data_IF_293693998570
#
_entry.id   IF_293693998570
#
_cell.length_a   1.000
_cell.length_b   1.000
_cell.length_c   1.000
_cell.angle_alpha   90.00
_cell.angle_beta   90.00
_cell.angle_gamma   90.00
#
_symmetry.space_group_name_H-M   'P 1'
#
loop_
_entity.id
_entity.type
_entity.pdbx_description
1 polymer ?
#
# COMPACT_ATOMS: atom_id res chain seq x y z
N UNK A 1 -47.75 -8.05 14.56
CA UNK A 1 -47.90 -8.48 13.16
C UNK A 1 -48.18 -7.35 12.21
N UNK A 2 -49.10 -6.40 12.27
CA UNK A 2 -49.39 -5.16 11.89
C UNK A 2 -48.32 -4.35 11.60
N UNK A 3 -47.64 -3.90 12.60
CA UNK A 3 -46.37 -2.88 12.63
C UNK A 3 -45.33 -3.62 11.72
N UNK A 4 -45.07 -4.70 11.69
CA UNK A 4 -44.34 -4.95 10.87
C UNK A 4 -44.63 -5.59 9.44
N UNK A 5 -45.79 -5.17 8.91
CA UNK A 5 -46.20 -5.09 7.49
C UNK A 5 -45.70 -3.97 7.54
N UNK A 6 -46.49 -2.95 8.03
CA UNK A 6 -46.36 -1.14 8.08
C UNK A 6 -45.08 -0.84 7.76
N UNK A 7 -44.33 -1.37 8.26
CA UNK A 7 -42.70 -1.27 8.47
C UNK A 7 -42.18 -1.75 7.29
N UNK A 8 -42.63 -2.61 6.81
CA UNK A 8 -41.81 -4.15 4.76
C UNK A 8 -42.41 -2.54 4.24
N UNK A 9 -43.57 -2.44 4.28
CA UNK A 9 -44.29 -1.72 3.01
C UNK A 9 -43.09 -0.39 3.04
N UNK A 10 -43.32 0.45 4.14
CA UNK A 10 -42.31 1.79 3.77
C UNK A 10 -41.41 1.54 3.76
N UNK A 11 -40.76 0.26 3.70
CA UNK A 11 -39.05 0.39 3.52
C UNK A 11 -38.53 0.25 4.58
N UNK A 12 -38.64 -0.07 5.50
CA UNK A 12 -37.82 -0.08 6.72
C UNK A 12 -37.79 -1.56 7.41
N UNK A 13 -36.94 -2.48 6.43
CA UNK A 13 -36.56 -3.35 6.41
C UNK A 13 -35.81 -3.98 8.15
N UNK A 14 -35.31 -3.25 8.68
CA UNK A 14 -34.58 -3.54 9.86
C UNK A 14 -35.57 -3.46 10.97
N UNK A 15 -36.41 -2.59 10.82
CA UNK A 15 -37.61 -2.22 11.95
C UNK A 15 -38.22 -3.47 11.73
N UNK A 16 -38.77 -4.38 10.37
CA UNK A 16 -39.80 -5.14 10.06
C UNK A 16 -38.90 -6.34 10.90
N UNK A 17 -37.63 -6.77 10.60
CA UNK A 17 -36.61 -7.62 10.89
C UNK A 17 -37.11 -8.03 12.57
N UNK A 18 -36.65 -6.93 13.12
CA UNK A 18 -36.81 -6.56 14.77
C UNK A 18 -37.58 -7.50 15.20
N UNK A 19 -39.16 -6.47 14.81
CA UNK A 19 -40.16 -6.99 15.41
C UNK A 19 -41.14 -8.00 14.74
N UNK A 20 -40.26 -8.82 13.78
CA UNK A 20 -40.44 -10.42 13.36
C UNK A 20 -39.57 -11.37 14.40
N UNK A 21 -38.46 -11.30 14.72
CA UNK A 21 -38.06 -11.90 15.68
C UNK A 21 -38.19 -12.18 16.99
N UNK A 22 -39.51 -11.26 17.50
CA UNK A 22 -40.04 -11.45 18.77
C UNK A 22 -40.29 -13.36 19.00
N UNK A 23 -40.31 -13.79 19.80
CA UNK A 23 -40.61 -14.79 19.97
C UNK A 23 -42.06 -15.30 20.12
N UNK A 24 -42.86 -14.39 20.61
CA UNK A 24 -44.33 -14.69 20.25
C UNK A 24 -44.79 -14.48 18.75
N UNK A 25 -44.34 -14.30 17.70
CA UNK A 25 -44.60 -14.25 16.57
C UNK A 25 -43.78 -15.80 15.46
N UNK A 26 -42.72 -16.30 15.89
CA UNK A 26 -42.39 -17.42 15.25
C UNK A 26 -43.50 -18.54 15.39
N UNK A 27 -44.28 -18.66 16.17
CA UNK A 27 -45.29 -19.64 15.70
C UNK A 27 -46.13 -19.40 14.52
N UNK A 28 -46.53 -17.99 14.50
CA UNK A 28 -47.56 -17.97 13.79
C UNK A 28 -47.03 -17.90 12.35
N UNK A 29 -48.06 -18.41 11.37
CA UNK A 29 -47.62 -18.50 9.94
C UNK A 29 -48.00 -17.46 8.76
N UNK A 30 -48.53 -16.39 9.01
CA UNK A 30 -48.63 -15.64 8.38
C UNK A 30 -47.54 -14.43 8.54
N UNK A 31 -46.61 -14.15 10.36
CA UNK A 31 -45.60 -14.07 10.46
C UNK A 31 -44.29 -14.57 9.83
N UNK A 32 -44.07 -15.96 9.41
CA UNK A 32 -43.69 -16.77 8.72
C UNK A 32 -42.87 -16.25 7.91
N UNK A 33 -44.32 -16.42 6.46
CA UNK A 33 -44.41 -15.38 5.26
C UNK A 33 -43.76 -14.56 4.96
N UNK A 34 -44.22 -13.07 6.31
CA UNK A 34 -43.52 -11.90 5.69
C UNK A 34 -42.40 -12.08 6.64
N UNK A 35 -41.94 -12.96 7.16
CA UNK A 35 -39.88 -13.27 7.47
C UNK A 35 -39.20 -13.70 6.28
N UNK A 36 -40.27 -14.22 5.44
CA UNK A 36 -39.63 -14.98 4.03
C UNK A 36 -39.16 -13.78 3.17
N UNK A 37 -40.27 -12.62 2.87
CA UNK A 37 -40.39 -11.69 2.17
C UNK A 37 -39.27 -10.40 2.59
N UNK A 38 -39.13 -10.57 4.21
CA UNK A 38 -38.74 -9.56 4.47
C UNK A 38 -37.09 -9.96 3.85
N UNK A 39 -37.09 -11.22 4.63
CA UNK A 39 -35.45 -12.29 4.32
C UNK A 39 -34.93 -12.09 2.86
N UNK A 40 -36.02 -12.50 1.74
CA UNK A 40 -35.84 -12.32 0.33
C UNK A 40 -34.97 -10.66 0.11
N UNK A 41 -35.89 -9.40 0.43
CA UNK A 41 -35.05 -8.37 0.23
C UNK A 41 -33.72 -7.88 0.54
N UNK A 42 -33.62 -8.59 2.04
CA UNK A 42 -32.85 -8.15 2.74
C UNK A 42 -31.44 -9.06 1.79
N UNK A 43 -31.45 -10.25 1.55
CA UNK A 43 -30.41 -10.98 0.88
C UNK A 43 -30.35 -10.18 -0.61
N UNK A 44 -30.60 -9.75 -1.23
CA UNK A 44 -31.34 -8.81 -2.51
C UNK A 44 -29.96 -7.56 -2.14
N UNK A 45 -30.60 -7.25 -1.31
CA UNK A 45 -30.03 -5.33 -0.42
C UNK A 45 -28.32 -5.68 -0.06
N UNK A 46 -28.21 -6.91 0.37
CA UNK A 46 -26.56 -7.79 0.66
C UNK A 46 -25.80 -7.84 -0.42
N UNK A 47 -26.50 -8.58 -1.53
CA UNK A 47 -25.96 -8.66 -2.71
C UNK A 47 -25.34 -7.37 -3.24
N UNK A 48 -26.40 -6.07 -3.67
CA UNK A 48 -25.95 -4.98 -3.90
C UNK A 48 -25.19 -4.16 -3.45
N UNK A 49 -25.11 -3.96 -2.06
CA UNK A 49 -24.23 -3.72 -0.64
C UNK A 49 -22.63 -3.82 -1.39
N UNK A 50 -22.61 -5.57 -1.07
CA UNK A 50 -20.99 -5.93 -1.75
C UNK A 50 -20.97 -5.84 -2.66
N UNK A 51 -21.68 -5.80 -4.08
CA UNK A 51 -21.18 -5.56 -5.29
C UNK A 51 -20.79 -3.83 -5.00
N UNK A 52 -21.49 -2.98 -4.27
CA UNK A 52 -20.80 -1.86 -4.68
C UNK A 52 -20.22 -1.31 -3.66
N UNK A 53 -19.15 -2.13 -2.74
CA UNK A 53 -18.13 -2.40 -2.14
C UNK A 53 -18.25 -1.97 -0.48
N UNK A 54 -19.68 -1.48 -0.26
CA UNK A 54 -20.08 -1.83 1.43
C UNK A 54 -20.10 -3.28 1.97
N UNK A 55 -19.21 -4.12 2.45
CA UNK A 55 -18.96 -5.44 2.68
C UNK A 55 -19.47 -5.44 3.93
N UNK A 56 -19.29 -4.54 4.84
CA UNK A 56 -20.18 -4.86 6.17
C UNK A 56 -21.53 -4.78 6.26
N UNK A 57 -22.31 -3.58 5.94
CA UNK A 57 -23.78 -3.37 5.14
C UNK A 57 -24.00 -4.17 4.68
N UNK A 58 -23.76 -5.21 3.90
CA UNK A 58 -24.19 -6.38 3.02
C UNK A 58 -24.56 -7.57 3.98
N UNK A 59 -23.33 -8.14 4.86
CA UNK A 59 -23.21 -9.01 6.37
C UNK A 59 -23.79 -8.58 7.23
N UNK A 60 -24.67 -7.63 7.05
CA UNK A 60 -25.37 -7.06 8.57
C UNK A 60 -26.38 -7.60 8.45
N UNK A 61 -27.01 -7.30 7.15
CA UNK A 61 -28.20 -7.72 6.30
C UNK A 61 -28.49 -9.30 6.34
N UNK A 62 -27.09 -9.88 5.79
CA UNK A 62 -27.58 -11.12 6.57
C UNK A 62 -27.60 -11.65 7.71
N UNK A 63 -26.87 -11.18 8.24
CA UNK A 63 -26.83 -11.49 10.17
C UNK A 63 -28.08 -11.33 10.80
N UNK A 64 -29.03 -10.45 10.19
CA UNK A 64 -30.47 -10.10 10.62
C UNK A 64 -31.78 -11.22 9.62
N UNK A 65 -31.01 -11.64 8.56
CA UNK A 65 -31.95 -12.85 7.68
C UNK A 65 -31.86 -14.01 8.62
N UNK A 66 -30.08 -14.14 9.78
CA UNK A 66 -30.45 -15.75 10.07
C UNK A 66 -30.69 -15.28 11.11
N UNK A 67 -31.24 -13.94 11.78
CA UNK A 67 -31.91 -13.58 13.15
C UNK A 67 -33.41 -13.98 13.20
N UNK A 68 -34.16 -13.92 12.05
CA UNK A 68 -35.40 -14.15 11.53
C UNK A 68 -35.69 -15.49 11.65
N UNK A 69 -35.09 -16.57 11.66
CA UNK A 69 -34.87 -18.09 11.50
C UNK A 69 -36.35 -18.88 10.58
N UNK A 70 -35.81 -19.93 10.15
CA UNK A 70 -36.50 -20.64 9.00
C UNK A 70 -35.98 -20.23 7.78
N UNK A 71 -35.19 -19.17 7.93
CA UNK A 71 -34.62 -18.96 6.27
C UNK A 71 -32.97 -19.67 5.53
N UNK A 72 -32.91 -20.46 6.21
CA UNK A 72 -31.23 -21.36 6.10
C UNK A 72 -30.86 -21.55 4.66
N UNK A 73 -31.87 -22.16 3.95
CA UNK A 73 -31.67 -22.17 2.13
C UNK A 73 -31.45 -20.93 1.38
N UNK A 74 -32.24 -19.98 1.88
CA UNK A 74 -31.72 -18.20 1.15
C UNK A 74 -30.37 -18.33 1.63
N UNK A 75 -29.69 -17.92 3.41
CA UNK A 75 -28.50 -17.73 3.18
C UNK A 75 -27.57 -18.65 3.04
N UNK A 76 -27.74 -19.71 2.83
CA UNK A 76 -27.17 -20.94 1.96
C UNK A 76 -26.73 -20.79 0.78
N UNK A 77 -27.65 -20.36 0.01
CA UNK A 77 -27.81 -19.76 -1.23
C UNK A 77 -26.89 -18.86 -2.00
N UNK A 78 -26.86 -17.93 -1.02
CA UNK A 78 -26.18 -16.79 -1.11
C UNK A 78 -24.77 -16.99 -0.83
N UNK A 79 -24.29 -17.51 0.04
CA UNK A 79 -22.95 -17.31 1.00
C UNK A 79 -22.26 -18.67 -0.08
N UNK A 80 -23.00 -19.68 -1.04
CA UNK A 80 -22.85 -20.54 -1.80
C UNK A 80 -22.22 -19.25 -2.86
N UNK A 81 -23.13 -18.62 -3.55
CA UNK A 81 -22.83 -17.77 -4.26
C UNK A 81 -21.63 -16.39 -4.49
N UNK A 82 -21.83 -15.89 -2.91
CA UNK A 82 -20.45 -15.32 -2.67
C UNK A 82 -19.09 -16.16 -2.86
N UNK A 83 -19.13 -17.44 -2.53
CA UNK A 83 -18.20 -18.13 -2.48
C UNK A 83 -17.36 -18.36 -3.97
N UNK A 84 -18.69 -18.79 -4.32
CA UNK A 84 -17.97 -18.77 -6.11
C UNK A 84 -17.97 -17.56 -6.47
N UNK A 85 -18.11 -16.70 -6.68
CA UNK A 85 -17.54 -15.48 -6.93
C UNK A 85 -16.22 -14.67 -6.53
N UNK A 86 -16.06 -14.93 -5.09
CA UNK A 86 -14.84 -15.20 -4.75
C UNK A 86 -13.79 -16.08 -5.28
N UNK A 87 -13.81 -17.26 -5.76
CA UNK A 87 -13.15 -18.39 -6.24
C UNK A 87 -12.30 -17.52 -7.18
N UNK A 88 -13.74 -17.33 -8.19
CA UNK A 88 -13.58 -17.30 -9.49
C UNK A 88 -12.94 -15.33 -10.01
N UNK A 89 -12.79 -14.71 -8.67
CA UNK A 89 -12.27 -13.14 -8.81
C UNK A 89 -10.78 -13.74 -8.55
N UNK A 90 -10.26 -14.92 -7.41
CA UNK A 90 -8.93 -15.23 -7.02
C UNK A 90 -8.33 -15.73 -8.17
N UNK A 91 -8.77 -16.91 -9.55
CA UNK A 91 -8.81 -17.20 -10.31
C UNK A 91 -8.24 -15.99 -11.17
N UNK A 92 -9.24 -15.14 -11.23
CA UNK A 92 -8.81 -14.24 -12.32
C UNK A 92 -7.30 -13.17 -11.84
N UNK A 93 -7.25 -12.92 -11.28
CA UNK A 93 -6.40 -12.01 -9.96
C UNK A 93 -4.85 -12.76 -10.36
N UNK A 94 -5.08 -13.84 -10.05
CA UNK A 94 -3.60 -14.97 -10.62
C UNK A 94 -3.53 -15.09 -11.98
N UNK A 95 -4.58 -14.99 -12.52
CA UNK A 95 -4.11 -15.11 -14.13
C UNK A 95 -3.81 -13.83 -14.51
N UNK A 96 -3.70 -12.88 -14.06
CA UNK A 96 -3.29 -11.47 -14.06
C UNK A 96 -1.87 -10.64 -13.47
N UNK A 97 -1.51 -12.19 -12.74
CA UNK A 97 0.10 -12.00 -12.07
C UNK A 97 -0.47 -11.31 -10.52
N UNK A 98 -1.29 -11.13 -10.22
CA UNK A 98 -1.73 -10.09 -8.73
C UNK A 98 -1.79 -11.26 -7.62
N UNK A 99 -0.63 -11.80 -7.17
CA UNK A 99 -0.65 -13.03 -6.51
C UNK A 99 -0.99 -12.12 -5.31
N UNK A 100 -0.75 -10.95 -4.78
CA UNK A 100 -1.07 -10.09 -3.66
C UNK A 100 -2.51 -10.16 -3.45
N UNK A 101 -3.12 -9.82 -4.19
CA UNK A 101 -4.33 -9.41 -4.82
C UNK A 101 -5.34 -10.97 -4.12
N UNK A 102 -4.84 -11.94 -4.89
CA UNK A 102 -5.60 -13.06 -4.71
C UNK A 102 -5.37 -13.66 -3.21
N UNK A 103 -4.21 -13.65 -2.78
CA UNK A 103 -3.87 -13.63 -1.07
C UNK A 103 -5.41 -12.81 0.00
N UNK A 104 -5.48 -11.91 -0.41
CA UNK A 104 -6.27 -10.92 0.64
C UNK A 104 -7.44 -11.75 -0.19
N UNK A 105 -7.54 -11.52 -1.32
CA UNK A 105 -9.40 -12.27 -1.65
C UNK A 105 -9.51 -13.97 -0.95
N UNK A 106 -8.16 -14.50 -0.74
CA UNK A 106 -9.03 -16.06 0.24
C UNK A 106 -8.88 -15.56 1.60
N UNK A 107 -8.24 -14.89 1.98
CA UNK A 107 -8.28 -14.15 3.46
C UNK A 107 -9.56 -13.44 3.64
N UNK A 108 -10.08 -12.56 2.81
CA UNK A 108 -11.85 -12.50 2.84
C UNK A 108 -12.78 -13.30 2.83
N UNK A 109 -12.50 -14.47 1.85
CA UNK A 109 -13.07 -15.76 2.41
C UNK A 109 -13.20 -16.60 2.89
N UNK A 110 -12.01 -16.02 3.78
CA UNK A 110 -12.02 -17.26 5.15
C UNK A 110 -12.30 -16.63 6.26
N UNK A 111 -12.27 -15.25 6.08
CA UNK A 111 -13.17 -14.32 7.03
C UNK A 111 -14.97 -14.85 7.39
N UNK A 112 -15.53 -14.94 6.27
CA UNK A 112 -16.94 -15.00 6.11
C UNK A 112 -16.99 -16.25 5.93
N UNK A 113 -16.48 -17.13 6.14
CA UNK A 113 -16.06 -18.99 6.43
C UNK A 113 -16.75 -19.56 5.39
N UNK A 114 -16.67 -18.58 3.36
CA UNK A 114 -17.31 -19.17 2.71
C UNK A 114 -15.51 -20.16 1.91
N UNK A 115 -16.53 -20.67 0.96
CA UNK A 115 -15.99 -21.48 0.04
C UNK A 115 -15.37 -23.12 0.42
N UNK A 116 -15.17 -23.46 1.67
CA UNK A 116 -14.78 -24.75 2.46
C UNK A 116 -13.74 -25.21 1.61
N UNK A 117 -13.05 -26.55 1.06
CA UNK A 117 -12.17 -27.38 0.63
C UNK A 117 -11.66 -26.33 -0.91
N UNK A 118 -12.57 -25.79 -1.24
CA UNK A 118 -12.37 -25.37 -2.36
C UNK A 118 -11.51 -23.99 -2.44
N UNK A 119 -12.00 -23.20 -1.28
CA UNK A 119 -10.87 -22.07 0.03
C UNK A 119 -9.75 -22.49 -0.28
N UNK A 120 -9.77 -23.73 0.65
CA UNK A 120 -8.48 -24.44 1.22
C UNK A 120 -7.24 -24.77 0.11
N UNK A 121 -7.94 -25.70 -1.23
CA UNK A 121 -7.30 -25.79 -2.36
C UNK A 121 -6.30 -24.21 -3.05
N UNK A 122 -7.55 -23.16 -3.13
CA UNK A 122 -7.06 -21.86 -3.65
C UNK A 122 -6.09 -21.43 -2.97
N UNK A 123 -6.37 -21.65 -1.13
CA UNK A 123 -5.08 -20.98 -0.58
C UNK A 123 -3.75 -21.42 -0.90
N UNK A 124 -3.57 -22.87 -1.13
CA UNK A 124 -2.52 -23.64 -0.90
C UNK A 124 -2.01 -22.83 -2.70
N UNK A 125 -2.37 -23.27 -3.44
CA UNK A 125 -2.10 -22.45 -4.87
C UNK A 125 -1.39 -21.57 -4.73
N UNK A 126 -2.27 -20.41 -4.33
CA UNK A 126 -1.60 -19.08 -4.25
C UNK A 126 -0.48 -18.60 -3.51
N UNK A 127 -0.41 -19.54 -2.60
CA UNK A 127 0.97 -19.32 -2.03
C UNK A 127 1.93 -19.84 -2.48
N UNK A 128 1.85 -21.20 -3.13
CA UNK A 128 3.06 -22.15 -3.66
C UNK A 128 3.19 -21.02 -4.87
N UNK A 129 2.41 -19.76 -5.68
CA UNK A 129 2.96 -18.87 -7.08
C UNK A 129 3.51 -17.57 -6.04
N UNK A 130 3.05 -17.66 -4.99
CA UNK A 130 3.89 -16.68 -4.62
C UNK A 130 5.04 -16.82 -3.68
N UNK A 131 5.01 -18.09 -3.53
CA UNK A 131 6.73 -18.48 -2.62
C UNK A 131 7.59 -19.00 -4.18
N UNK A 132 7.14 -19.58 -5.13
CA UNK A 132 7.90 -19.50 -6.56
C UNK A 132 7.95 -18.08 -7.01
N UNK A 133 8.07 -16.78 -6.96
CA UNK A 133 7.77 -15.55 -7.17
C UNK A 133 8.93 -15.09 -6.42
N UNK A 134 9.00 -15.41 -4.87
CA UNK A 134 10.25 -14.77 -3.87
C UNK A 134 11.38 -15.71 -4.57
N UNK A 135 11.26 -16.91 -4.77
CA UNK A 135 12.49 -18.33 -4.76
C UNK A 135 13.00 -17.33 -6.24
N UNK A 136 12.45 -16.94 -7.41
CA UNK A 136 12.41 -16.37 -8.52
C UNK A 136 13.51 -14.90 -8.02
N UNK A 137 13.04 -14.10 -7.87
CA UNK A 137 13.60 -13.33 -6.89
C UNK A 137 14.75 -12.91 -6.27
N UNK A 138 15.41 -13.83 -5.49
CA UNK A 138 16.21 -14.26 -4.72
C UNK A 138 17.46 -14.72 -6.04
N UNK A 139 16.41 -15.48 -6.83
CA UNK A 139 17.82 -16.62 -7.74
C UNK A 139 17.64 -17.80 -7.91
N UNK A 140 17.22 -18.48 -7.15
CA UNK A 140 16.66 -19.91 -6.75
C UNK A 140 15.52 -20.10 -7.95
N UNK A 141 15.62 -19.79 -9.03
CA UNK A 141 15.08 -20.75 -10.50
C UNK A 141 14.73 -22.05 -9.90
N UNK A 142 15.78 -22.64 -9.88
CA UNK A 142 15.47 -24.12 -9.45
C UNK A 142 13.88 -24.65 -8.97
N UNK A 143 14.35 -24.16 -7.33
CA UNK A 143 13.43 -24.41 -6.47
C UNK A 143 12.13 -23.61 -6.59
N UNK A 144 12.16 -22.67 -7.36
CA UNK A 144 10.88 -21.58 -7.82
C UNK A 144 10.07 -22.40 -8.76
N UNK A 145 10.74 -23.25 -9.46
CA UNK A 145 10.51 -24.05 -10.93
C UNK A 145 9.51 -25.02 -9.97
N UNK A 146 10.11 -25.91 -9.26
CA UNK A 146 9.65 -27.30 -8.31
C UNK A 146 8.44 -26.29 -7.61
N UNK A 147 8.02 -25.24 -7.18
CA UNK A 147 6.96 -25.06 -6.67
C UNK A 147 5.79 -24.89 -7.83
N UNK A 148 5.98 -23.92 -8.78
CA UNK A 148 4.88 -24.34 -9.89
C UNK A 148 4.76 -25.77 -10.69
N UNK A 149 5.79 -26.35 -10.20
CA UNK A 149 5.41 -28.00 -10.52
C UNK A 149 4.21 -28.25 -9.90
N UNK A 150 4.67 -27.90 -8.74
CA UNK A 150 3.43 -28.49 -7.58
C UNK A 150 2.33 -27.52 -7.65
N UNK A 151 1.83 -26.52 -8.21
CA UNK A 151 0.61 -25.58 -8.40
C UNK A 151 -0.13 -25.78 -9.67
N UNK A 152 0.88 -26.65 -11.02
CA UNK A 152 0.25 -27.74 -11.94
C UNK A 152 -0.83 -28.93 -11.60
N UNK A 153 -0.21 -29.64 -10.58
CA UNK A 153 -0.46 -30.98 -9.96
C UNK A 153 -1.94 -30.50 -9.33
N UNK A 154 -1.87 -29.53 -8.36
CA UNK A 154 -3.46 -29.30 -7.61
C UNK A 154 -4.27 -28.64 -8.51
N UNK A 155 -4.12 -27.90 -9.71
CA UNK A 155 -4.75 -26.84 -10.57
C UNK A 155 -5.95 -27.76 -10.86
N UNK A 156 -7.72 -27.30 -10.49
CA UNK A 156 -8.12 -28.52 -10.78
C UNK A 156 -8.38 -28.17 -12.68
N UNK A 157 -9.35 -29.00 -13.15
CA UNK A 157 -9.72 -29.07 -14.18
C UNK A 157 -10.48 -28.38 -14.85
N UNK A 158 -10.15 -27.45 -16.28
CA UNK A 158 -10.82 -26.60 -16.95
C UNK A 158 -10.72 -24.75 -16.47
N UNK A 159 -8.93 -24.72 -15.61
CA UNK A 159 -8.65 -24.17 -15.03
C UNK A 159 -7.20 -23.87 -16.72
N UNK A 160 -7.64 -23.70 -17.86
CA UNK A 160 -6.72 -24.05 -19.24
C UNK A 160 -5.81 -22.31 -19.27
N UNK A 161 -6.55 -20.92 -19.21
CA UNK A 161 -5.63 -20.39 -18.90
C UNK A 161 -4.51 -20.29 -18.03
N UNK A 162 -5.28 -20.30 -16.54
CA UNK A 162 -3.79 -20.57 -15.84
C UNK A 162 -2.69 -21.42 -15.74
N UNK A 163 -3.09 -22.22 -16.01
CA UNK A 163 -2.65 -23.77 -16.48
C UNK A 163 -1.23 -23.39 -17.94
N UNK A 164 -1.75 -22.59 -18.75
CA UNK A 164 -0.51 -21.91 -19.70
C UNK A 164 0.57 -20.97 -19.24
N UNK A 165 -0.03 -20.27 -18.30
CA UNK A 165 0.78 -19.37 -17.71
C UNK A 165 1.62 -19.70 -17.04
N UNK A 166 1.32 -20.94 -16.24
CA UNK A 166 2.33 -21.20 -15.26
C UNK A 166 3.60 -21.96 -16.20
N UNK A 167 2.62 -23.00 -17.02
CA UNK A 167 3.80 -23.56 -18.42
C UNK A 167 4.52 -22.34 -18.71
N UNK A 168 4.16 -21.03 -19.42
CA UNK A 168 5.15 -20.63 -19.72
C UNK A 168 5.80 -19.72 -19.15
N UNK A 169 5.93 -19.60 -17.47
CA UNK A 169 6.52 -19.06 -16.58
C UNK A 169 7.91 -20.18 -16.04
N UNK A 170 7.17 -21.23 -15.93
CA UNK A 170 8.22 -22.60 -16.12
C UNK A 170 9.38 -22.81 -16.56
N UNK A 171 8.90 -22.23 -18.29
CA UNK A 171 9.89 -22.53 -19.34
C UNK A 171 10.82 -21.21 -19.37
N UNK A 172 10.81 -19.69 -18.86
CA UNK A 172 11.47 -18.81 -18.41
C UNK A 172 12.24 -18.92 -17.44
N UNK A 173 11.85 -19.39 -16.05
CA UNK A 173 12.54 -19.56 -15.28
C UNK A 173 13.79 -20.49 -15.81
N UNK A 174 13.08 -21.86 -16.62
CA UNK A 174 14.29 -22.90 -17.02
C UNK A 174 15.72 -21.90 -17.75
N UNK A 175 15.16 -20.98 -18.57
CA UNK A 175 16.03 -20.36 -19.23
C UNK A 175 17.10 -19.54 -18.36
N UNK A 176 16.23 -18.90 -18.12
CA UNK A 176 16.92 -17.71 -16.01
C UNK A 176 17.97 -18.71 -15.50
N UNK A 177 17.76 -20.21 -14.92
CA UNK A 177 18.59 -21.05 -14.42
C UNK A 177 19.68 -21.50 -14.83
N UNK A 178 19.37 -21.26 -16.53
CA UNK A 178 20.87 -21.82 -17.05
C UNK A 178 21.69 -20.14 -17.25
N UNK A 179 21.06 -19.38 -17.23
CA UNK A 179 22.15 -17.70 -17.13
C UNK A 179 22.43 -17.62 -16.57
N UNK A 180 21.55 -17.72 -15.06
CA UNK A 180 22.44 -16.98 -14.15
C UNK A 180 24.19 -17.48 -13.42
N UNK A 181 23.95 -18.47 -13.36
CA UNK A 181 25.36 -19.34 -13.06
C UNK A 181 26.48 -18.95 -13.68
N UNK A 182 27.03 -18.40 -14.65
CA UNK A 182 27.42 -18.14 -15.45
C UNK A 182 28.25 -16.64 -15.26
N UNK A 183 26.87 -16.06 -15.19
CA UNK A 183 27.11 -14.43 -14.60
C UNK A 183 27.69 -14.09 -13.03
N UNK A 184 26.73 -14.85 -12.11
CA UNK A 184 27.82 -15.09 -11.28
C UNK A 184 29.08 -15.17 -11.11
N UNK A 185 29.30 -16.48 -11.59
CA UNK A 185 31.28 -16.82 -11.83
C UNK A 185 31.50 -15.62 -12.41
N UNK A 186 30.75 -14.90 -13.36
CA UNK A 186 32.09 -13.38 -14.20
C UNK A 186 31.81 -12.81 -12.59
N UNK A 187 30.19 -12.10 -11.98
CA UNK A 187 30.94 -11.18 -11.17
C UNK A 187 31.72 -12.02 -10.02
N UNK A 188 31.93 -12.69 -9.48
CA UNK A 188 32.99 -13.43 -8.79
C UNK A 188 34.55 -13.24 -8.63
N UNK A 189 34.49 -13.26 -10.41
CA UNK A 189 36.02 -13.08 -11.09
C UNK A 189 36.44 -11.64 -11.19
N UNK A 190 35.26 -11.14 -11.63
CA UNK A 190 35.61 -9.12 -11.42
C UNK A 190 36.13 -8.78 -9.71
N UNK A 191 35.33 -9.34 -8.87
CA UNK A 191 35.66 -9.23 -7.67
C UNK A 191 36.83 -9.34 -6.62
N UNK A 192 37.26 -11.17 -7.72
CA UNK A 192 39.00 -11.30 -7.39
C UNK A 192 39.54 -10.47 -7.88
N UNK A 193 39.72 -9.63 -9.14
CA UNK A 193 40.76 -9.21 -9.80
C UNK A 193 40.24 -7.50 -9.25
N UNK A 194 39.61 -7.07 -8.50
CA UNK A 194 39.03 -5.73 -7.83
C UNK A 194 38.84 -5.03 -9.27
N UNK A 195 38.00 -5.31 -9.82
CA UNK A 195 38.14 -3.98 -10.98
C UNK A 195 36.79 -4.03 -10.98
N UNK A 196 36.39 -2.66 -10.26
CA UNK A 196 35.37 -2.26 -9.46
C UNK A 196 34.08 -1.76 -10.57
N UNK A 197 34.72 -1.50 -12.09
CA UNK A 197 33.99 -1.22 -13.07
C UNK A 197 33.08 -2.44 -13.83
N UNK A 198 34.06 -3.57 -13.69
CA UNK A 198 33.59 -4.47 -14.23
C UNK A 198 32.93 -5.25 -13.40
N UNK A 199 33.02 -5.23 -12.11
CA UNK A 199 31.91 -5.41 -11.04
C UNK A 199 30.33 -4.89 -10.91
N UNK A 200 30.29 -3.59 -11.19
CA UNK A 200 29.07 -3.03 -11.45
C UNK A 200 28.28 -3.66 -12.72
N UNK A 201 29.10 -3.73 -13.71
CA UNK A 201 28.50 -4.47 -14.76
C UNK A 201 27.84 -5.55 -14.82
N UNK A 202 28.61 -6.77 -13.98
CA UNK A 202 28.24 -7.85 -13.99
C UNK A 202 27.19 -8.13 -12.91
N UNK A 203 27.53 -6.96 -11.66
CA UNK A 203 26.21 -7.26 -10.87
C UNK A 203 25.02 -6.67 -11.47
N UNK A 204 24.89 -5.97 -11.88
CA UNK A 204 23.64 -5.50 -13.20
C UNK A 204 22.99 -6.35 -13.64
N UNK A 205 23.73 -6.91 -14.53
CA UNK A 205 22.99 -8.73 -15.04
C UNK A 205 23.02 -9.43 -14.06
N UNK A 206 23.57 -9.58 -12.92
CA UNK A 206 23.05 -10.68 -12.02
C UNK A 206 21.49 -10.06 -11.41
N UNK A 207 21.09 -8.76 -11.60
CA UNK A 207 20.41 -8.31 -10.66
C UNK A 207 18.93 -8.20 -11.49
N UNK A 208 19.26 -8.16 -12.95
CA UNK A 208 18.28 -8.09 -13.91
C UNK A 208 17.47 -9.40 -14.17
N UNK A 209 18.47 -10.53 -13.74
CA UNK A 209 17.82 -11.91 -13.44
C UNK A 209 17.41 -12.20 -12.30
N UNK A 210 17.62 -11.69 -11.04
CA UNK A 210 17.70 -11.92 -9.95
C UNK A 210 17.51 -10.43 -8.88
N UNK A 211 17.08 -9.74 -8.72
CA UNK A 211 16.53 -8.78 -8.15
C UNK A 211 16.80 -8.52 -6.96
N UNK A 212 16.47 -9.63 -6.08
CA UNK A 212 17.26 -9.36 -4.52
C UNK A 212 18.15 -10.49 -4.38
N UNK A 213 18.90 -10.78 -5.37
CA UNK A 213 20.00 -11.57 -4.87
C UNK A 213 21.11 -10.65 -4.41
N UNK A 214 21.41 -11.66 -3.25
CA UNK A 214 21.79 -10.54 -2.01
C UNK A 214 23.18 -10.13 -2.29
N UNK A 215 24.21 -11.57 -2.81
CA UNK A 215 25.42 -10.63 -2.91
C UNK A 215 25.94 -10.00 -4.35
N UNK A 216 24.94 -10.17 -5.38
CA UNK A 216 25.21 -8.92 -5.89
C UNK A 216 24.90 -8.02 -5.84
N UNK A 217 23.69 -7.47 -4.43
CA UNK A 217 23.40 -6.17 -4.10
C UNK A 217 24.52 -5.68 -3.44
N UNK A 218 25.48 -6.61 -2.86
CA UNK A 218 26.69 -6.53 -1.83
C UNK A 218 27.73 -6.07 -2.69
N UNK A 219 27.71 -6.97 -3.35
CA UNK A 219 28.80 -6.34 -4.92
C UNK A 219 28.49 -4.79 -5.50
N UNK A 220 27.66 -4.84 -5.85
CA UNK A 220 27.29 -3.38 -6.46
C UNK A 220 27.40 -2.00 -5.44
N UNK A 221 26.79 -2.13 -3.70
CA UNK A 221 27.34 -1.37 -2.77
C UNK A 221 28.50 -0.75 -3.04
N UNK A 222 30.16 -1.93 -2.64
CA UNK A 222 31.21 -1.92 -2.51
C UNK A 222 31.35 -1.52 -3.35
N UNK A 223 31.25 -1.63 -5.45
CA UNK A 223 32.20 -1.25 -6.31
C UNK A 223 31.34 -0.27 -6.33
N UNK A 224 30.55 0.33 -5.55
CA UNK A 224 29.92 2.22 -6.24
C UNK A 224 30.72 2.88 -5.04
N UNK A 225 31.01 2.07 -3.71
CA UNK A 225 31.52 2.52 -2.55
C UNK A 225 33.29 2.76 -2.82
N UNK A 226 33.74 2.02 -3.75
CA UNK A 226 35.51 1.84 -4.15
C UNK A 226 35.36 2.63 -5.79
N UNK A 227 34.74 2.88 -6.17
CA UNK A 227 34.61 3.67 -7.52
C UNK A 227 34.51 5.28 -6.69
N UNK A 228 33.78 5.84 -5.96
CA UNK A 228 33.60 6.88 -5.25
C UNK A 228 34.57 7.20 -4.23
N UNK A 229 35.02 6.45 -3.84
CA UNK A 229 36.11 6.88 -2.93
C UNK A 229 37.74 7.33 -3.92
N UNK A 230 37.48 7.35 -5.33
CA UNK A 230 39.00 7.40 -6.17
C UNK A 230 38.78 8.86 -6.77
N UNK A 231 37.19 9.15 -6.61
CA UNK A 231 36.58 10.29 -7.52
C UNK A 231 36.80 11.39 -6.29
N UNK A 232 37.01 11.02 -4.93
CA UNK A 232 37.86 12.18 -4.29
C UNK A 232 39.30 12.46 -4.06
N UNK A 233 39.75 11.45 -5.04
CA UNK A 233 41.21 11.63 -4.93
C UNK A 233 41.52 12.75 -6.11
N UNK A 234 41.12 13.04 -7.12
CA UNK A 234 41.44 14.50 -8.38
C UNK A 234 40.22 14.16 -8.98
N UNK A 235 39.75 15.86 -8.74
CA UNK A 235 38.19 16.20 -9.17
C UNK A 235 39.04 16.57 -10.76
N UNK A 236 38.84 15.80 -11.51
CA UNK A 236 38.55 15.94 -13.02
C UNK A 236 37.09 15.81 -13.43
N UNK A 237 35.96 16.80 -13.72
CA UNK A 237 34.83 16.68 -13.78
C UNK A 237 34.92 16.26 -15.47
N UNK A 238 33.89 14.68 -16.00
CA UNK A 238 34.09 14.03 -17.33
C UNK A 238 32.88 14.76 -17.97
N UNK A 239 33.42 15.90 -18.86
CA UNK A 239 32.57 16.00 -20.12
C UNK A 239 32.40 14.83 -20.86
N UNK A 240 31.31 14.29 -20.47
CA UNK A 240 30.57 13.50 -21.55
C UNK A 240 29.75 14.27 -22.82
N UNK A 241 30.18 14.38 -24.03
CA UNK A 241 28.95 14.57 -24.93
C UNK A 241 28.41 12.66 -25.25
N UNK A 242 26.75 13.08 -24.73
CA UNK A 242 25.72 13.04 -25.69
C UNK A 242 25.69 12.67 -26.93
N UNK A 243 26.21 11.90 -27.43
CA UNK A 243 25.57 12.05 -29.30
C UNK A 243 24.12 10.60 -28.59
N UNK A 244 23.01 10.91 -29.42
CA UNK A 244 21.66 10.11 -29.29
C UNK A 244 21.77 9.18 -29.21
N UNK A 245 20.89 8.01 -28.80
CA UNK A 245 20.97 6.97 -28.85
C UNK A 245 20.18 5.81 -27.49
N UNK A 246 18.57 5.90 -27.58
CA UNK A 246 17.78 5.45 -26.53
C UNK A 246 18.62 4.14 -26.77
N UNK A 247 18.53 3.73 -25.19
CA UNK A 247 18.89 2.35 -24.78
C UNK A 247 18.41 1.99 -23.66
N UNK A 248 17.31 1.26 -24.41
CA UNK A 248 16.45 0.62 -23.11
C UNK A 248 16.92 -0.47 -22.46
N UNK A 249 17.12 -0.84 -21.32
CA UNK A 249 18.23 -2.16 -21.10
C UNK A 249 16.73 -3.10 -20.64
N UNK A 250 17.02 -4.48 -21.52
CA UNK A 250 15.94 -5.33 -21.06
C UNK A 250 15.92 -6.29 -20.20
N UNK A 251 15.26 -6.25 -19.01
CA UNK A 251 15.41 -7.16 -18.16
C UNK A 251 14.90 -8.48 -18.51
N UNK A 252 15.29 -9.46 -18.22
CA UNK A 252 15.01 -10.93 -18.37
C UNK A 252 13.50 -11.45 -18.39
N UNK A 253 12.66 -12.00 -19.61
CA UNK A 253 11.46 -11.77 -19.91
C UNK A 253 10.56 -12.65 -18.44
N UNK A 254 11.15 -13.71 -18.27
CA UNK A 254 10.75 -14.09 -16.72
C UNK A 254 10.36 -13.12 -15.56
N UNK A 255 11.44 -12.42 -15.08
CA UNK A 255 11.43 -10.99 -14.44
C UNK A 255 10.30 -10.39 -14.88
N UNK A 256 9.69 -9.84 -15.85
CA UNK A 256 9.19 -8.67 -16.80
C UNK A 256 7.44 -9.44 -16.56
N UNK A 257 7.53 -10.81 -16.73
CA UNK A 257 6.22 -11.22 -16.61
C UNK A 257 5.57 -11.18 -14.90
N UNK A 258 6.47 -10.66 -14.11
CA UNK A 258 6.15 -10.51 -12.78
C UNK A 258 6.01 -9.01 -12.41
N UNK A 259 6.52 -7.92 -13.63
CA UNK A 259 7.09 -6.73 -13.52
C UNK A 259 5.61 -5.89 -14.47
N UNK A 260 4.12 -6.62 -14.51
CA UNK A 260 3.53 -5.58 -14.79
C UNK A 260 2.57 -4.53 -13.97
N UNK A 261 3.65 -3.97 -12.92
CA UNK A 261 3.69 -2.76 -12.47
C UNK A 261 4.84 -1.91 -11.57
N UNK A 262 5.79 -1.61 -12.75
CA UNK A 262 7.22 -0.48 -12.40
C UNK A 262 7.91 -0.12 -13.55
N UNK A 263 7.93 1.08 -13.87
CA UNK A 263 8.26 1.67 -14.89
C UNK A 263 9.11 2.90 -14.12
N UNK A 264 10.86 2.83 -14.69
CA UNK A 264 12.20 3.53 -13.90
C UNK A 264 12.70 4.59 -14.59
N UNK A 265 12.14 5.84 -13.81
CA UNK A 265 12.99 6.87 -14.56
C UNK A 265 14.48 7.00 -15.19
N UNK A 266 15.25 7.77 -16.01
CA UNK A 266 15.93 8.77 -16.04
C UNK A 266 15.97 9.87 -16.79
N UNK A 267 16.53 11.34 -15.82
CA UNK A 267 17.64 12.22 -15.88
C UNK A 267 16.56 13.71 -16.90
N UNK A 268 15.52 14.32 -16.68
CA UNK A 268 16.01 15.73 -16.49
C UNK A 268 16.19 16.61 -15.30
N UNK A 269 16.48 16.05 -14.20
CA UNK A 269 15.42 15.15 -13.69
C UNK A 269 14.34 15.97 -12.85
N UNK A 270 13.04 15.62 -13.96
CA UNK A 270 11.99 15.60 -13.60
C UNK A 270 11.40 15.08 -12.52
N UNK A 271 11.63 15.88 -11.25
CA UNK A 271 11.54 15.50 -9.55
C UNK A 271 9.89 15.01 -9.36
N UNK A 272 9.82 13.32 -9.94
CA UNK A 272 8.73 12.95 -9.58
C UNK A 272 8.63 12.65 -8.13
N UNK A 273 7.11 13.47 -7.91
CA UNK A 273 7.13 13.31 -6.13
C UNK A 273 6.82 12.19 -5.39
N UNK A 274 7.57 11.46 -4.63
CA UNK A 274 7.63 10.54 -3.69
C UNK A 274 6.30 10.10 -3.32
N UNK A 275 6.42 8.75 -2.90
CA UNK A 275 4.92 8.01 -2.52
C UNK A 275 4.28 9.06 -1.56
N UNK A 276 3.37 9.34 -1.23
CA UNK A 276 2.55 10.14 -0.22
C UNK A 276 1.33 9.48 -0.18
N UNK A 277 0.96 9.87 1.22
CA UNK A 277 -0.54 9.20 1.26
C UNK A 277 -1.07 10.68 2.00
N UNK A 278 -2.59 10.87 1.79
CA UNK A 278 -3.35 11.70 2.60
C UNK A 278 -4.37 10.87 3.59
N UNK A 279 -4.20 10.64 5.11
CA UNK A 279 -4.82 10.71 6.25
C UNK A 279 -5.89 11.68 6.58
N UNK A 280 -7.26 10.73 5.94
CA UNK A 280 -8.29 11.80 6.06
C UNK A 280 -8.63 10.96 7.39
N UNK A 281 -8.76 12.16 8.85
CA UNK A 281 -9.17 11.93 10.24
C UNK A 281 -10.67 12.50 10.46
N UNK A 282 -11.55 11.71 10.45
CA UNK A 282 -12.43 11.74 11.42
C UNK A 282 -12.19 13.10 12.42
N UNK A 283 -13.36 14.05 12.94
CA UNK A 283 -13.08 15.11 13.61
C UNK A 283 -11.72 15.95 13.82
N UNK A 284 -10.57 15.68 12.92
CA UNK A 284 -9.44 16.15 13.14
C UNK A 284 -8.17 16.79 11.85
N UNK A 285 -8.61 16.26 11.08
CA UNK A 285 -8.65 16.54 9.66
C UNK A 285 -7.81 15.91 8.50
N UNK A 286 -7.31 16.12 7.75
CA UNK A 286 -6.96 16.32 6.75
C UNK A 286 -5.32 15.93 6.53
N UNK A 287 -4.17 14.66 6.90
CA UNK A 287 -2.32 14.79 7.17
C UNK A 287 -1.94 14.50 5.47
N UNK A 288 -1.30 14.80 4.87
CA UNK A 288 -0.48 14.75 4.00
C UNK A 288 1.42 14.13 4.59
N UNK A 289 1.15 12.52 4.51
CA UNK A 289 2.19 11.73 4.60
C UNK A 289 2.97 11.50 3.88
N UNK A 290 4.56 11.73 3.85
CA UNK A 290 5.02 11.88 2.85
C UNK A 290 6.63 10.72 3.23
N UNK A 291 6.70 10.28 2.67
CA UNK A 291 8.06 9.05 2.45
C UNK A 291 9.28 9.31 2.14
N UNK A 292 9.45 9.95 1.10
CA UNK A 292 10.88 10.33 0.96
C UNK A 292 11.80 11.17 2.24
N UNK A 293 12.74 10.83 2.05
CA UNK A 293 13.74 11.78 2.97
C UNK A 293 14.02 12.52 2.50
N UNK A 294 13.82 12.89 1.25
CA UNK A 294 14.02 14.57 1.00
C UNK A 294 12.94 15.21 0.04
N UNK A 295 11.94 16.28 0.44
CA UNK A 295 11.00 16.31 -0.24
C UNK A 295 11.30 17.73 -0.81
N UNK A 296 10.88 18.61 -1.49
CA UNK A 296 10.15 19.46 -2.07
C UNK A 296 9.37 20.32 -2.18
N UNK A 297 9.71 21.53 -1.99
CA UNK A 297 7.98 22.58 -1.37
C UNK A 297 7.92 23.86 -2.68
N UNK A 298 6.93 23.39 -3.33
CA UNK A 298 6.85 24.62 -4.16
C UNK A 298 5.47 25.21 -4.72
N UNK A 299 4.91 25.62 -5.84
CA UNK A 299 3.87 25.86 -6.45
C UNK A 299 2.94 24.44 -6.88
N UNK A 300 1.74 24.07 -7.18
CA UNK A 300 0.74 23.39 -7.93
C UNK A 300 1.20 23.56 -9.29
N UNK A 301 1.66 22.29 -9.96
CA UNK A 301 2.19 22.21 -11.10
C UNK A 301 1.19 21.41 -12.24
N UNK A 302 0.02 21.47 -13.18
CA UNK A 302 -0.26 20.29 -13.95
C UNK A 302 0.89 19.29 -14.12
N UNK A 303 1.86 19.23 -14.20
CA UNK A 303 3.20 18.17 -14.84
C UNK A 303 3.20 17.33 -13.14
N UNK A 304 2.70 17.58 -12.10
CA UNK A 304 3.49 17.58 -11.23
C UNK A 304 4.76 17.95 -11.00
N UNK A 305 5.71 18.18 -9.86
CA UNK A 305 6.82 18.19 -9.38
C UNK A 305 7.19 18.67 -8.55
N UNK A 306 6.74 18.60 -7.42
CA UNK A 306 6.86 19.09 -6.00
C UNK A 306 6.10 17.66 -5.24
N UNK A 307 6.85 17.46 -3.94
CA UNK A 307 6.45 16.79 -3.03
C UNK A 307 5.02 17.06 -2.07
N UNK A 308 5.64 18.68 -1.65
CA UNK A 308 4.54 19.77 -1.11
C UNK A 308 3.84 20.46 -1.54
N UNK A 309 3.25 20.44 -2.80
CA UNK A 309 2.22 21.56 -3.58
C UNK A 309 1.86 22.57 -2.73
N UNK A 310 1.81 24.57 -2.51
CA UNK A 310 1.28 24.99 -1.85
C UNK A 310 0.60 26.32 -2.67
N UNK A 311 -0.76 26.30 -2.65
CA UNK A 311 -1.26 27.28 -3.60
C UNK A 311 -0.61 28.91 -2.59
N UNK A 312 0.34 29.48 -3.14
CA UNK A 312 1.03 30.65 -2.40
C UNK A 312 2.06 31.17 -3.89
N UNK A 313 1.98 32.34 -3.63
CA UNK A 313 3.56 32.57 -4.27
C UNK A 313 4.32 32.01 -4.47
N UNK A 314 4.89 31.26 -4.57
CA UNK A 314 5.99 30.12 -5.04
C UNK A 314 6.54 29.74 -6.43
N UNK A 315 8.20 29.82 -6.11
CA UNK A 315 8.54 29.21 -7.24
C UNK A 315 8.60 27.47 -7.37
N UNK A 316 8.04 27.43 -9.03
CA UNK A 316 7.91 25.51 -8.96
C UNK A 316 8.79 24.89 -7.76
N UNK A 317 9.85 24.82 -8.03
CA UNK A 317 10.47 24.45 -6.65
C UNK A 317 11.29 25.12 -5.48
N UNK A 318 10.69 25.57 -4.43
CA UNK A 318 10.84 26.75 -4.05
C UNK A 318 11.95 26.48 -2.81
N UNK A 319 12.00 25.30 -1.90
CA UNK A 319 12.70 25.01 -1.05
C UNK A 319 12.57 23.25 -0.68
N UNK A 320 14.06 22.83 -0.64
CA UNK A 320 13.91 21.00 -0.21
C UNK A 320 14.15 21.23 1.69
N UNK A 321 13.15 19.97 2.10
CA UNK A 321 13.21 19.72 3.32
C UNK A 321 14.43 18.41 3.60
N UNK A 322 15.64 17.97 3.47
CA UNK A 322 15.89 16.74 3.88
C UNK A 322 16.15 15.95 5.54
N UNK A 323 16.05 15.08 5.72
CA UNK A 323 16.41 14.57 6.68
C UNK A 323 17.65 13.48 6.53
N UNK A 324 18.84 14.26 7.35
CA UNK A 324 20.07 13.72 7.85
C UNK A 324 20.26 13.15 8.87
N UNK A 325 20.00 11.55 9.10
CA UNK A 325 20.20 10.94 9.96
C UNK A 325 19.20 11.66 11.54
N UNK A 326 19.08 12.28 12.28
CA UNK A 326 18.31 12.94 13.15
C UNK A 326 17.75 14.14 12.70
N UNK A 327 18.54 14.73 11.93
CA UNK A 327 18.22 16.35 11.88
C UNK A 327 17.55 16.14 10.71
N UNK A 328 16.69 17.71 10.46
CA UNK A 328 16.26 17.94 9.47
C UNK A 328 17.02 19.12 9.05
N UNK A 329 17.40 19.07 7.42
CA UNK A 329 18.44 20.41 6.53
C UNK A 329 16.93 21.04 5.77
N UNK A 330 16.73 22.16 6.07
CA UNK A 330 16.22 22.85 5.17
C UNK A 330 17.26 23.60 4.23
N UNK A 331 17.03 23.20 2.43
CA UNK A 331 17.72 23.83 1.33
C UNK A 331 17.07 25.09 0.83
N UNK A 332 17.43 26.39 0.90
CA UNK A 332 16.26 27.24 -0.03
C UNK A 332 17.28 27.77 -1.68
N UNK A 333 15.81 27.34 -2.28
CA UNK A 333 16.17 27.14 -3.63
C UNK A 333 15.74 29.02 -3.73
N UNK A 334 14.93 29.36 -3.32
CA UNK A 334 14.21 30.99 -3.28
C UNK A 334 14.23 31.83 -2.23
N UNK A 335 13.94 32.70 -2.18
CA UNK A 335 13.70 33.81 -0.62
C UNK A 335 13.28 32.46 0.62
N UNK A 336 13.63 32.31 1.66
CA UNK A 336 13.36 31.66 2.67
C UNK A 336 13.88 32.13 3.74
N UNK A 337 12.76 32.54 4.72
CA UNK A 337 13.23 32.99 6.22
C UNK A 337 13.59 31.50 7.09
N UNK A 338 13.71 31.59 8.06
CA UNK A 338 13.88 30.67 9.58
C UNK A 338 13.95 31.58 10.37
N UNK A 339 13.11 31.49 11.45
CA UNK A 339 12.65 32.38 12.61
C UNK A 339 12.88 33.71 12.64
N UNK A 340 12.45 34.14 11.25
CA UNK A 340 12.52 35.58 10.76
C UNK A 340 14.03 36.15 10.12
N UNK A 341 14.90 35.47 10.32
CA UNK A 341 16.25 35.66 9.47
C UNK A 341 16.43 34.32 8.27
N UNK A 342 16.92 35.90 7.38
CA UNK A 342 16.54 35.44 5.67
C UNK A 342 18.14 34.32 5.65
N UNK A 343 18.11 33.15 5.39
CA UNK A 343 18.66 31.86 4.91
C UNK A 343 19.27 31.96 3.66
N UNK A 344 20.59 31.96 2.81
CA UNK A 344 21.08 31.95 1.99
C UNK A 344 21.73 30.69 1.30
N UNK A 345 21.57 29.68 2.36
CA UNK A 345 22.27 28.22 2.32
C UNK A 345 21.32 27.08 2.96
N UNK A 346 21.83 25.75 3.24
CA UNK A 346 21.15 25.08 3.97
C UNK A 346 21.10 25.22 5.83
N UNK A 347 20.49 24.82 6.24
CA UNK A 347 20.46 24.95 7.69
C UNK A 347 19.35 24.05 8.28
N UNK A 348 20.09 23.56 9.60
CA UNK A 348 19.33 22.40 10.49
C UNK A 348 17.87 23.08 11.38
N UNK A 349 16.88 22.66 11.34
CA UNK A 349 15.35 22.70 11.15
C UNK A 349 15.12 22.47 12.86
N UNK A 350 15.23 23.39 13.99
CA UNK A 350 14.76 22.87 15.21
C UNK A 350 13.75 22.97 15.62
N UNK A 351 12.98 22.17 16.34
CA UNK A 351 12.18 22.08 17.06
C UNK A 351 10.83 23.63 16.79
N UNK A 352 10.37 23.30 16.90
CA UNK A 352 9.27 25.03 16.59
C UNK A 352 9.77 26.09 15.54
N UNK A 353 10.53 25.49 14.92
CA UNK A 353 10.95 26.80 13.87
C UNK A 353 10.09 27.11 13.02
N UNK A 354 9.82 28.40 12.83
CA UNK A 354 8.72 29.26 12.17
C UNK A 354 9.86 29.33 10.53
N UNK A 355 9.40 28.46 9.82
CA UNK A 355 9.64 28.22 7.96
C UNK A 355 8.99 29.37 7.64
N UNK A 356 9.29 30.57 6.78
CA UNK A 356 8.46 31.59 6.08
C UNK A 356 9.28 31.17 4.41
N UNK A 357 8.63 30.64 3.34
CA UNK A 357 8.69 30.70 1.85
C UNK A 357 7.99 31.54 1.13
N UNK A 358 8.87 32.55 0.62
CA UNK A 358 8.30 33.98 0.02
C UNK A 358 8.04 34.83 1.01
N UNK A 359 6.52 35.36 0.12
CA UNK A 359 6.70 36.86 1.49
C UNK A 359 5.50 36.39 2.06
N UNK A 360 4.61 35.01 2.00
CA UNK A 360 3.42 34.82 2.49
C UNK A 360 3.18 33.60 3.37
N UNK A 361 4.01 32.57 2.84
CA UNK A 361 3.89 31.18 2.77
C UNK A 361 4.49 31.01 4.42
N UNK A 362 3.89 30.59 5.61
CA UNK A 362 4.32 29.86 6.81
C UNK A 362 4.69 29.03 7.15
N UNK A 363 5.39 27.77 7.69
CA UNK A 363 4.96 26.67 7.93
C UNK A 363 5.92 26.43 9.41
N UNK A 364 5.27 26.32 10.49
CA UNK A 364 5.88 25.51 11.75
C UNK A 364 6.26 24.20 11.67
N UNK A 365 7.49 23.97 11.74
CA UNK A 365 8.41 22.52 11.79
C UNK A 365 8.38 22.08 13.43
N UNK A 366 7.88 21.20 13.78
CA UNK A 366 7.56 20.45 15.05
C UNK A 366 8.28 18.77 14.79
N UNK A 367 8.78 18.75 15.77
CA UNK A 367 9.60 16.70 16.06
C UNK A 367 8.73 16.90 17.49
N UNK A 368 7.85 16.28 17.49
CA UNK A 368 6.72 15.67 18.42
C UNK A 368 7.22 14.68 19.65
N UNK A 369 7.97 13.97 18.93
CA UNK A 369 8.61 12.96 19.64
C UNK A 369 10.33 12.57 19.20
N UNK A 370 11.05 12.43 20.99
CA UNK A 370 12.17 12.44 20.65
C UNK A 370 13.01 11.44 20.04
N UNK A 371 12.38 9.90 20.13
CA UNK A 371 13.05 9.04 19.90
C UNK A 371 12.63 8.63 18.11
N UNK A 372 11.78 9.48 17.51
CA UNK A 372 11.29 9.19 15.81
C UNK A 372 11.71 10.41 15.31
N UNK A 373 12.38 10.07 14.20
CA UNK A 373 12.70 10.91 13.25
C UNK A 373 11.93 11.53 12.32
N UNK A 374 10.51 11.03 12.46
CA UNK A 374 9.31 11.88 11.98
C UNK A 374 9.05 13.24 12.37
N UNK A 375 8.64 14.42 11.50
CA UNK A 375 8.62 15.41 11.81
C UNK A 375 7.02 16.17 11.09
N UNK A 376 6.85 16.98 11.86
CA UNK A 376 5.35 17.49 11.09
C UNK A 376 5.44 19.06 10.92
N UNK A 377 4.87 19.53 9.75
CA UNK A 377 4.79 21.31 9.27
C UNK A 377 3.56 21.32 9.02
N UNK A 378 3.38 22.30 10.08
CA UNK A 378 2.08 22.71 10.29
C UNK A 378 1.45 24.17 9.07
N UNK A 379 0.58 24.50 8.62
CA UNK A 379 0.83 25.80 7.86
C UNK A 379 -0.49 26.81 8.67
N UNK A 380 0.57 27.91 9.06
CA UNK A 380 0.01 28.77 9.76
C UNK A 380 -0.15 29.65 9.61
N UNK A 381 0.05 30.05 8.44
CA UNK A 381 -0.85 30.85 6.95
C UNK A 381 -1.98 30.49 6.12
N UNK A 382 -2.17 31.37 5.85
CA UNK A 382 -3.64 31.51 5.01
C UNK A 382 -3.58 30.33 3.92
N UNK A 383 -2.59 29.84 3.21
CA UNK A 383 -2.64 29.09 1.94
C UNK A 383 -2.86 27.68 2.42
N UNK A 384 -3.30 26.90 1.18
CA UNK A 384 -3.70 25.52 1.06
C UNK A 384 -2.66 24.75 0.15
N UNK A 385 -2.44 23.65 0.63
CA UNK A 385 -2.06 22.37 0.03
C UNK A 385 -2.35 22.44 -1.26
N UNK A 386 -1.99 21.52 -1.97
CA UNK A 386 -3.26 20.71 -3.00
C UNK A 386 -2.50 19.08 -2.97
N UNK A 387 -3.73 18.23 -3.06
CA UNK A 387 -5.06 18.40 -2.28
C UNK A 387 -5.03 19.46 -0.85
N UNK A 388 -6.11 19.94 -0.34
CA UNK A 388 -6.03 20.50 0.66
C UNK A 388 -5.41 19.83 2.20
N UNK A 389 -4.73 19.87 2.86
CA UNK A 389 -4.11 19.42 4.45
C UNK A 389 -4.49 20.21 5.40
N UNK A 390 -4.48 20.17 6.15
CA UNK A 390 -4.55 20.75 7.54
C UNK A 390 -3.07 20.68 8.01
N UNK A 391 -1.81 19.67 7.79
CA UNK A 391 -0.65 19.57 7.86
C UNK A 391 0.26 18.67 7.17
N UNK A 392 1.23 18.08 7.11
CA UNK A 392 2.07 17.68 6.53
C UNK A 392 3.37 16.38 7.39
N UNK A 393 3.04 15.84 7.14
CA UNK A 393 4.02 14.42 8.04
C UNK A 393 5.12 14.47 7.36
N UNK A 394 6.54 14.65 7.74
CA UNK A 394 7.57 13.81 7.21
C UNK A 394 7.78 12.17 7.99
N UNK A 395 7.33 11.43 7.15
CA UNK A 395 7.70 10.60 8.43
C UNK A 395 8.82 9.70 7.84
N UNK A 396 9.01 8.92 9.05
CA UNK A 396 10.34 8.02 9.08
C UNK A 396 9.94 6.69 8.82
N UNK A 397 10.67 6.21 10.66
CA UNK A 397 10.15 4.67 10.72
C UNK A 397 8.44 4.67 11.72
N UNK A 398 8.13 5.82 11.78
CA UNK A 398 6.83 5.97 12.47
C UNK A 398 6.67 7.02 12.82
N UNK A 399 5.38 7.11 13.11
CA UNK A 399 4.35 8.33 12.49
C UNK A 399 3.08 7.42 14.33
N UNK A 400 2.76 8.56 15.23
CA UNK A 400 1.87 7.74 16.38
C UNK A 400 1.02 9.06 15.90
N UNK A 401 -0.37 8.29 15.91
CA UNK A 401 -1.40 9.18 16.45
C UNK A 401 -2.50 8.95 17.37
N UNK A 402 -3.03 9.82 18.09
CA UNK A 402 -3.11 9.67 19.80
C UNK A 402 -3.47 10.83 20.62
N UNK A 403 -4.22 10.73 22.12
CA UNK A 403 -4.27 11.65 22.44
C UNK A 403 -3.06 12.59 22.96
N UNK A 404 -1.83 11.51 23.09
CA UNK A 404 -0.55 12.35 23.66
C UNK A 404 -0.27 13.38 23.23
N UNK A 405 0.79 14.67 23.68
CA UNK A 405 1.33 15.48 23.54
C UNK A 405 2.63 14.95 22.77
N UNK A 406 3.14 13.58 22.55
CA UNK A 406 4.21 13.22 21.83
C UNK A 406 3.42 12.50 20.41
N UNK A 407 2.48 12.51 20.16
CA UNK A 407 2.03 12.11 18.60
C UNK A 407 2.08 13.08 18.01
N UNK A 408 2.41 12.63 16.50
CA UNK A 408 2.61 13.42 15.62
C UNK A 408 1.25 14.03 14.96
N UNK A 409 0.38 13.11 15.20
CA UNK A 409 -0.99 13.82 14.92
C UNK A 409 -1.77 13.55 16.01
N UNK A 410 -2.32 14.67 16.62
CA UNK A 410 -2.81 15.09 18.04
C UNK A 410 -4.25 14.45 17.40
N UNK A 411 -4.75 13.41 18.14
CA UNK A 411 -6.39 13.15 18.27
C UNK A 411 -6.63 13.27 20.11
N UNK A 412 -7.23 14.10 20.83
CA UNK A 412 -7.40 14.45 21.99
C UNK A 412 -8.36 13.64 22.48
N UNK A 413 -9.25 12.98 21.62
CA UNK A 413 -10.43 12.38 21.86
C UNK A 413 -10.51 10.71 21.60
N UNK A 414 -9.16 10.38 21.39
CA UNK A 414 -8.99 9.22 21.31
C UNK A 414 -8.52 8.52 22.22
N UNK A 415 -8.98 7.14 22.67
CA UNK A 415 -8.61 6.35 24.04
C UNK A 415 -7.56 5.85 24.11
N UNK A 416 -6.59 5.47 22.90
CA UNK A 416 -5.70 4.67 22.68
C UNK A 416 -4.70 5.57 21.41
N UNK A 417 -3.28 5.13 21.62
CA UNK A 417 -2.75 5.59 20.10
C UNK A 417 -2.71 4.49 19.17
N UNK A 418 -2.84 4.88 17.83
CA UNK A 418 -2.51 3.94 16.52
C UNK A 418 -1.00 4.66 15.98
N UNK A 419 -0.18 3.49 15.88
CA UNK A 419 1.26 3.98 15.54
C UNK A 419 1.10 3.27 14.24
N UNK A 420 2.05 4.26 13.05
CA UNK A 420 1.93 3.68 11.92
C UNK A 420 3.38 3.51 12.06
N UNK A 421 4.14 2.44 11.51
CA UNK A 421 5.23 2.16 11.07
C UNK A 421 5.53 1.73 9.84
N UNK A 422 6.89 2.04 9.25
CA UNK A 422 7.40 2.01 7.58
C UNK A 422 7.68 0.68 7.78
N UNK A 423 7.93 -0.38 6.66
CA UNK A 423 8.68 -1.24 5.96
C UNK A 423 9.25 -1.08 4.89
N UNK A 424 9.99 -0.21 4.35
CA UNK A 424 10.60 -0.06 2.99
C UNK A 424 9.41 0.66 2.85
N UNK A 425 8.71 0.53 1.31
CA UNK A 425 7.66 1.83 0.69
C UNK A 425 6.73 1.10 1.68
N UNK A 426 5.77 0.00 2.68
CA UNK A 426 4.73 -0.19 2.82
C UNK A 426 4.52 0.54 4.25
N UNK A 427 3.58 0.80 4.35
CA UNK A 427 3.38 1.58 5.75
C UNK A 427 2.39 0.61 6.52
N UNK A 428 2.29 0.41 7.43
CA UNK A 428 2.10 -0.99 8.72
C UNK A 428 1.11 0.01 9.84
N UNK A 429 0.25 -0.25 10.32
CA UNK A 429 -0.48 0.03 11.54
C UNK A 429 -0.41 -1.27 12.59
N UNK A 430 -0.16 -0.49 13.62
CA UNK A 430 -0.47 -1.20 15.31
C UNK A 430 -1.68 -0.33 15.70
N UNK A 431 -2.84 -0.68 16.52
CA UNK A 431 -3.57 -0.17 17.38
C UNK A 431 -3.46 -0.80 18.77
N UNK A 432 -3.69 -0.27 20.05
CA UNK A 432 -3.64 -1.16 21.36
C UNK A 432 -4.88 -1.73 21.30
N UNK A 433 -5.93 -1.45 20.93
CA UNK A 433 -7.54 -2.17 20.68
C UNK A 433 -7.83 -2.43 19.78
N UNK A 434 -8.98 -3.05 19.23
CA UNK A 434 -9.05 -3.77 18.70
C UNK A 434 -9.99 -2.55 17.94
N UNK A 435 -9.47 -2.86 16.37
CA UNK A 435 -10.28 -1.80 15.49
C UNK A 435 -11.16 -2.28 14.33
N UNK A 436 -11.73 -1.78 13.83
CA UNK A 436 -12.36 -2.28 12.65
C UNK A 436 -11.35 -1.22 11.27
N UNK A 437 -10.94 -2.55 10.15
CA UNK A 437 -9.73 -1.97 9.54
C UNK A 437 -10.51 -2.36 8.21
N UNK A 438 -10.78 -1.73 6.88
CA UNK A 438 -11.43 -1.78 5.61
C UNK A 438 -12.55 -2.20 5.32
N UNK A 439 -13.51 -2.20 6.55
CA UNK A 439 -14.61 -2.58 6.92
C UNK A 439 -14.49 -4.08 7.12
N UNK A 440 -13.78 -4.23 7.96
CA UNK A 440 -13.60 -5.80 8.82
C UNK A 440 -13.10 -5.45 9.90
N UNK A 441 -14.07 -6.11 11.29
CA UNK A 441 -14.04 -5.69 12.62
C UNK A 441 -12.76 -6.64 13.10
N UNK A 442 -12.04 -5.94 14.57
CA UNK A 442 -11.22 -6.79 14.85
C UNK A 442 -10.03 -7.43 14.67
N UNK A 443 -8.73 -6.41 14.20
CA UNK A 443 -7.49 -6.37 14.36
C UNK A 443 -6.70 -5.52 14.81
N UNK A 444 -5.24 -5.72 15.64
CA UNK A 444 -4.71 -4.46 16.36
C UNK A 444 -3.46 -4.30 15.30
N UNK A 445 -3.17 -4.62 14.10
CA UNK A 445 -2.45 -4.41 13.48
C UNK A 445 -3.02 -4.50 11.68
N UNK A 446 -2.07 -4.04 10.47
CA UNK A 446 -2.37 -4.07 9.34
C UNK A 446 -1.75 -3.46 8.06
N UNK A 447 -1.67 -3.87 6.82
CA UNK A 447 -0.92 -2.55 5.91
C UNK A 447 -1.60 -1.75 5.67
N UNK A 448 -1.26 -0.44 5.57
CA UNK A 448 -1.95 0.79 5.35
C UNK A 448 -1.77 0.76 3.22
N UNK A 449 -2.96 0.68 2.46
CA UNK A 449 -3.02 0.67 1.54
C UNK A 449 -3.25 1.84 0.89
N UNK A 450 -3.38 2.62 -0.10
CA UNK A 450 -4.68 3.65 -0.71
C UNK A 450 -5.35 3.16 -0.78
N UNK A 451 -6.33 3.90 -0.32
CA UNK A 451 -8.09 3.66 0.23
C UNK A 451 -8.45 2.79 1.35
N UNK A 452 -7.33 2.54 2.40
CA UNK A 452 -7.25 1.78 3.38
C UNK A 452 -8.08 2.65 4.11
N UNK A 453 -9.49 2.17 5.43
CA UNK A 453 -9.64 2.40 6.29
C UNK A 453 -9.52 2.05 7.53
N UNK A 454 -9.48 2.90 8.71
CA UNK A 454 -9.34 1.97 10.14
C UNK A 454 -10.53 2.98 11.03
N UNK A 455 -11.33 2.27 11.47
CA UNK A 455 -12.33 2.81 12.28
C UNK A 455 -12.33 1.85 13.99
N UNK A 456 -12.43 2.74 15.01
CA UNK A 456 -12.23 2.58 16.68
C UNK A 456 -14.11 2.62 16.90
N UNK A 457 -14.24 2.62 17.80
CA UNK A 457 -15.47 3.23 19.13
C UNK A 457 -15.33 4.37 18.66
N UNK A 458 -14.72 5.41 18.90
CA UNK A 458 -14.56 6.89 18.48
C UNK A 458 -13.44 7.24 17.86
N UNK A 459 -13.23 6.88 16.48
CA UNK A 459 -12.83 7.34 15.50
C UNK A 459 -13.04 6.60 14.33
N UNK A 460 -12.86 7.17 12.90
CA UNK A 460 -12.75 6.79 12.08
C UNK A 460 -11.36 7.33 11.38
N UNK A 461 -10.27 6.84 10.41
CA UNK A 461 -9.35 6.95 9.51
C UNK A 461 -9.03 6.44 8.40
N UNK A 462 -9.29 7.46 6.93
CA UNK A 462 -8.96 6.76 5.68
C UNK A 462 -7.69 7.55 4.99
N UNK A 463 -6.79 6.25 4.61
CA UNK A 463 -5.87 6.60 3.85
C UNK A 463 -6.18 6.65 1.84
N UNK A 464 -5.40 8.01 1.43
CA UNK A 464 -5.95 7.63 -0.24
C UNK A 464 -4.16 8.40 -0.45
N UNK A 465 -3.65 7.35 -1.96
CA UNK A 465 -2.60 8.10 -2.01
C UNK A 465 -2.53 8.81 -3.50
N UNK A 466 -1.31 9.81 -3.32
CA UNK A 466 -1.69 10.71 -4.69
C UNK A 466 -0.30 10.94 -4.70
#
# INVERSE_FOLDING_TARGET
MRAAQVAFDEGRCEEASALLSRETLRGFLPAKRLSQEVATRLVDRASEKIATGDSVAGWHDIRQVERLGGCEQLVDEFRQEQARRGIANTRRLLECGETAMAERQIVKLQQHRLGGDERRLWKTIVRLITKAKALAYSGDFTQARAELDRVERLLPAGNVQLAEQISSRQAELAVDAAKCPPLIKALHDAIQRQNWTEVLTKAEAVLELAPEHAPALAARRRAWEAVGLKATAKHVQPHFRLAGGKVRSPLAKSTLAWRNSATLDTMTTDHQPGKRLIAWIDEIGGYMICLNDEVFIGQPTPEGGVDIPVRADLSRRHASIRRERENYVLTPIHTTKVDGQTITGPIVLRNQALVELGDSLRLRFTKPHTLSATAVLLVESKHKTEPAVDAIVLMSESCVLGPGSHSHIRCPNWKSDIVLFRRGDDIQFRAKELVEFNDHPGTTSGIITADCRISGENFALSFEEI
#
